data_IF_352585713473
#
_entry.id   IF_352585713473
#
_cell.length_a   1.000
_cell.length_b   1.000
_cell.length_c   1.000
_cell.angle_alpha   90.00
_cell.angle_beta   90.00
_cell.angle_gamma   90.00
#
_symmetry.space_group_name_H-M   'P 1'
#
loop_
_entity.id
_entity.type
_entity.pdbx_description
1 polymer ?
#
# COMPACT_ATOMS: atom_id res chain seq x y z
N UNK A 1 -13.68 31.79 44.11
CA UNK A 1 -13.37 31.22 42.86
C UNK A 1 -14.35 31.80 42.05
N UNK A 2 -14.18 33.01 41.05
CA UNK A 2 -15.61 33.14 40.87
C UNK A 2 -16.45 32.09 39.73
N UNK A 3 -17.76 31.76 39.82
CA UNK A 3 -18.29 30.87 39.35
C UNK A 3 -18.50 31.45 37.89
N UNK A 4 -18.26 30.84 36.76
CA UNK A 4 -18.08 30.95 35.45
C UNK A 4 -19.64 31.35 35.63
N UNK A 5 -19.93 32.28 35.16
CA UNK A 5 -22.07 32.65 34.85
C UNK A 5 -22.38 31.74 33.08
N UNK A 6 -22.46 30.65 33.38
CA UNK A 6 -22.96 30.33 31.85
C UNK A 6 -23.87 31.26 31.31
N UNK A 7 -22.91 31.73 30.07
CA UNK A 7 -23.90 32.97 28.92
C UNK A 7 -25.11 31.93 28.28
N UNK A 8 -26.50 32.71 28.32
CA UNK A 8 -27.37 31.88 27.50
C UNK A 8 -27.31 31.96 26.72
N UNK A 9 -27.74 30.52 25.92
CA UNK A 9 -27.81 29.64 24.91
C UNK A 9 -28.02 30.47 23.62
N UNK A 10 -29.66 30.63 23.63
CA UNK A 10 -30.21 31.44 22.34
C UNK A 10 -29.76 32.96 22.27
N UNK A 11 -28.87 33.73 22.75
CA UNK A 11 -28.14 34.94 22.29
C UNK A 11 -26.87 34.77 21.85
N UNK A 12 -26.26 33.67 22.53
CA UNK A 12 -24.92 32.97 21.86
C UNK A 12 -25.21 32.87 20.62
N UNK A 13 -25.93 31.76 20.45
CA UNK A 13 -26.37 30.75 19.32
C UNK A 13 -26.41 31.84 18.04
N UNK A 14 -27.32 33.22 17.96
CA UNK A 14 -27.87 34.02 17.53
C UNK A 14 -26.59 35.12 17.09
N UNK A 15 -25.63 35.36 18.18
CA UNK A 15 -24.27 36.03 17.97
C UNK A 15 -23.39 35.04 17.09
N UNK A 16 -23.13 33.93 17.25
CA UNK A 16 -22.12 33.29 16.07
C UNK A 16 -22.88 32.64 15.00
N UNK A 17 -24.28 32.62 14.95
CA UNK A 17 -24.92 32.12 13.67
C UNK A 17 -24.71 30.15 13.77
N UNK A 18 -24.56 29.73 14.93
CA UNK A 18 -24.68 28.14 15.38
C UNK A 18 -26.13 27.88 15.80
N UNK A 19 -26.54 26.37 15.15
CA UNK A 19 -27.45 26.33 15.82
C UNK A 19 -27.69 26.39 17.32
N UNK A 20 -28.47 25.96 18.13
CA UNK A 20 -28.61 26.68 19.57
C UNK A 20 -28.32 24.71 19.79
N UNK A 21 -28.80 23.80 19.22
CA UNK A 21 -28.89 22.22 19.05
C UNK A 21 -27.57 22.32 19.28
N UNK A 22 -26.50 22.53 18.17
CA UNK A 22 -25.08 22.31 18.22
C UNK A 22 -24.19 22.99 19.30
N UNK A 23 -24.70 23.75 19.56
CA UNK A 23 -24.01 25.01 21.43
C UNK A 23 -24.54 24.11 22.11
N UNK A 24 -25.65 23.54 22.79
CA UNK A 24 -25.88 22.72 23.78
C UNK A 24 -25.67 21.62 23.98
N UNK A 25 -25.07 20.86 22.59
CA UNK A 25 -24.61 19.81 22.65
C UNK A 25 -22.86 19.90 23.16
N UNK A 26 -22.11 21.06 22.86
CA UNK A 26 -20.87 21.53 22.80
C UNK A 26 -21.04 21.77 24.88
N UNK A 27 -21.74 22.60 24.94
CA UNK A 27 -21.90 22.85 26.15
C UNK A 27 -21.72 21.56 27.31
N UNK A 28 -22.71 20.27 26.57
CA UNK A 28 -22.66 19.29 27.42
C UNK A 28 -21.41 18.32 27.28
N UNK A 29 -20.69 18.72 26.51
CA UNK A 29 -19.16 17.83 26.41
C UNK A 29 -18.84 16.98 24.94
N UNK A 30 -20.02 17.61 24.47
CA UNK A 30 -19.93 17.06 22.90
C UNK A 30 -19.26 18.00 22.03
N UNK A 31 -18.46 16.73 21.64
CA UNK A 31 -16.76 16.93 20.35
C UNK A 31 -17.28 17.08 19.12
N UNK A 32 -16.70 17.61 18.22
CA UNK A 32 -17.03 18.49 16.66
C UNK A 32 -16.93 16.38 16.22
N UNK A 33 -17.69 16.64 14.97
CA UNK A 33 -17.23 14.83 14.31
C UNK A 33 -16.34 14.58 14.21
N UNK A 34 -14.86 15.34 13.53
CA UNK A 34 -13.56 15.45 13.43
C UNK A 34 -12.71 14.30 14.12
N UNK A 35 -12.98 15.04 15.27
CA UNK A 35 -12.48 15.04 16.75
C UNK A 35 -12.77 13.42 17.23
N UNK A 36 -14.31 13.54 17.07
CA UNK A 36 -15.11 11.70 17.55
C UNK A 36 -14.55 10.82 16.60
N UNK A 37 -14.06 10.99 15.52
CA UNK A 37 -13.53 10.34 14.66
C UNK A 37 -12.27 9.43 14.81
N UNK A 38 -11.54 10.79 14.88
CA UNK A 38 -9.81 10.54 14.88
C UNK A 38 -10.07 9.41 16.47
N UNK A 39 -10.89 10.07 17.60
CA UNK A 39 -10.86 8.90 19.01
C UNK A 39 -11.25 7.65 18.44
N UNK A 40 -12.31 7.51 17.67
CA UNK A 40 -12.35 6.38 17.19
C UNK A 40 -11.67 5.12 16.42
N UNK A 41 -10.51 5.54 16.05
CA UNK A 41 -10.09 4.68 14.96
C UNK A 41 -9.25 4.13 15.82
N UNK A 42 -8.88 3.29 15.65
CA UNK A 42 -8.52 1.90 16.35
C UNK A 42 -6.42 2.03 16.32
N UNK A 43 -5.86 2.54 15.42
CA UNK A 43 -4.56 2.77 15.27
C UNK A 43 -4.69 4.90 15.17
N UNK A 44 -2.96 5.02 15.96
CA UNK A 44 -3.32 6.03 15.72
C UNK A 44 -2.62 6.69 14.06
N UNK A 45 -2.41 7.91 14.26
CA UNK A 45 -2.00 8.58 12.97
C UNK A 45 -0.26 8.13 12.70
N UNK A 46 0.32 8.31 13.61
CA UNK A 46 1.75 7.80 13.96
C UNK A 46 1.99 5.78 13.47
N UNK A 47 0.55 5.14 13.90
CA UNK A 47 1.20 4.06 13.95
C UNK A 47 0.15 3.57 12.20
N UNK A 48 -0.52 3.94 11.46
CA UNK A 48 -0.83 4.02 10.53
C UNK A 48 0.12 4.58 9.44
N UNK A 49 0.42 6.05 9.59
CA UNK A 49 1.81 6.13 9.20
C UNK A 49 2.62 5.61 8.98
N UNK A 50 3.61 4.64 9.94
CA UNK A 50 4.47 3.46 10.06
C UNK A 50 3.87 2.55 9.03
N UNK A 51 2.86 2.15 8.97
CA UNK A 51 2.15 1.07 8.08
C UNK A 51 2.34 1.02 6.76
N UNK A 52 1.85 2.76 6.31
CA UNK A 52 2.14 3.30 5.15
C UNK A 52 3.79 2.98 4.83
N UNK A 53 4.66 3.60 5.55
CA UNK A 53 6.17 3.52 4.86
C UNK A 53 6.27 1.66 4.87
N UNK A 54 6.05 0.87 6.14
CA UNK A 54 6.24 -0.73 6.19
C UNK A 54 5.24 -1.52 4.28
N UNK A 55 4.48 -0.76 3.94
CA UNK A 55 4.22 -1.67 2.66
C UNK A 55 4.70 -0.50 1.87
N UNK A 56 5.68 0.22 1.95
CA UNK A 56 6.09 1.21 0.35
C UNK A 56 7.90 0.30 0.68
N UNK A 57 8.10 0.04 1.74
CA UNK A 57 9.31 -0.63 1.30
C UNK A 57 9.37 -2.00 1.35
N UNK A 58 8.15 -2.71 1.33
CA UNK A 58 7.62 -3.98 1.17
C UNK A 58 7.40 -4.29 -0.46
N UNK A 59 7.13 -3.17 -1.05
CA UNK A 59 6.80 -3.15 -2.14
C UNK A 59 8.00 -3.02 -2.89
N UNK A 60 8.88 -1.88 -2.49
CA UNK A 60 10.40 -1.52 -3.14
C UNK A 60 11.30 -3.22 -2.72
N UNK A 61 11.18 -3.69 -1.98
CA UNK A 61 11.31 -4.92 -1.86
C UNK A 61 11.29 -6.06 -3.12
N UNK A 62 10.16 -5.61 -3.82
CA UNK A 62 9.29 -6.75 -4.68
C UNK A 62 8.53 -7.80 -3.77
N UNK A 63 8.04 -7.46 -2.41
CA UNK A 63 6.95 -8.57 -1.87
C UNK A 63 5.92 -7.59 -1.24
N UNK A 64 5.30 -6.72 -2.05
CA UNK A 64 4.02 -5.86 -1.92
C UNK A 64 3.21 -6.88 -1.44
N UNK A 65 2.37 -6.63 0.14
CA UNK A 65 1.24 -7.08 0.98
C UNK A 65 0.24 -6.81 0.02
N UNK A 66 -0.53 -8.16 0.77
CA UNK A 66 -1.74 -8.01 0.29
C UNK A 66 -3.09 -7.39 1.34
N UNK A 67 -4.35 -7.39 1.25
CA UNK A 67 -4.99 -6.83 2.16
C UNK A 67 -5.03 -7.75 3.54
N UNK A 68 -4.53 -9.11 3.23
CA UNK A 68 -4.53 -9.98 4.71
C UNK A 68 -3.57 -9.54 5.23
N UNK A 69 -2.40 -9.55 4.42
CA UNK A 69 -1.43 -9.08 5.27
C UNK A 69 -1.38 -7.69 6.10
N UNK A 70 -1.61 -7.05 5.38
CA UNK A 70 -1.79 -5.07 6.15
C UNK A 70 -2.69 -5.33 7.16
N UNK A 71 -3.72 -6.22 6.75
CA UNK A 71 -4.86 -6.46 8.12
C UNK A 71 -3.90 -7.32 9.10
N UNK A 72 -3.31 -8.30 8.71
CA UNK A 72 -2.68 -9.35 9.59
C UNK A 72 -1.48 -8.30 10.91
N UNK A 73 -0.74 -7.36 10.00
CA UNK A 73 0.35 -6.37 10.38
C UNK A 73 -0.59 -5.24 11.41
N UNK A 74 -1.25 -4.58 10.90
CA UNK A 74 -2.11 -4.36 11.75
C UNK A 74 -2.52 -4.30 12.94
N UNK A 75 -3.06 -5.77 12.91
CA UNK A 75 -3.60 -6.55 14.35
C UNK A 75 -1.98 -6.78 15.25
N UNK A 76 -1.18 -6.90 14.69
CA UNK A 76 -0.28 -6.96 15.62
C UNK A 76 0.51 -5.75 16.08
N UNK A 77 0.24 -4.67 15.65
CA UNK A 77 0.60 -3.38 16.51
C UNK A 77 -0.49 -3.15 17.55
N UNK A 78 -1.93 -3.23 17.31
CA UNK A 78 -2.70 -3.58 17.91
C UNK A 78 -2.32 -4.05 19.16
N UNK A 79 -2.54 -5.73 19.26
CA UNK A 79 -1.61 -6.18 19.90
C UNK A 79 -0.50 -5.79 21.32
N UNK A 80 0.44 -4.78 20.37
CA UNK A 80 1.62 -4.58 21.14
C UNK A 80 0.87 -3.94 21.73
N UNK A 81 0.00 -2.60 21.49
CA UNK A 81 -0.52 -1.83 22.77
C UNK A 81 -1.42 -2.38 23.46
N UNK A 82 -1.63 -3.27 23.47
CA UNK A 82 -2.13 -4.58 24.74
C UNK A 82 -3.98 -3.99 24.49
N UNK A 83 -4.61 -3.48 22.88
CA UNK A 83 -5.75 -3.86 22.88
C UNK A 83 -5.86 -5.51 22.49
N UNK A 84 -7.16 -6.16 23.11
CA UNK A 84 -7.65 -7.16 22.81
C UNK A 84 -8.80 -7.44 21.93
N UNK A 85 -8.47 -5.70 20.68
CA UNK A 85 -9.46 -5.83 19.52
C UNK A 85 -8.77 -5.88 18.42
N UNK A 86 -9.99 -6.61 17.94
CA UNK A 86 -8.80 -6.74 15.93
C UNK A 86 -10.01 -5.51 15.05
N UNK A 87 -8.91 -5.71 14.15
CA UNK A 87 -9.24 -4.96 13.26
C UNK A 87 -10.72 -5.39 12.58
N UNK A 88 -11.74 -4.70 11.97
CA UNK A 88 -12.89 -5.84 10.92
C UNK A 88 -12.24 -5.64 9.48
N UNK A 89 -13.51 -6.49 9.06
CA UNK A 89 -12.84 -6.68 7.38
C UNK A 89 -13.01 -5.08 6.32
N UNK A 90 -13.53 -4.28 6.99
CA UNK A 90 -13.53 -3.15 6.08
C UNK A 90 -12.52 -2.19 6.48
N UNK A 91 -11.92 -2.06 7.54
CA UNK A 91 -11.02 -1.60 8.05
C UNK A 91 -9.88 -1.16 7.41
N UNK A 92 -9.74 -1.96 6.34
CA UNK A 92 -8.15 -1.82 5.26
C UNK A 92 -8.91 -1.28 4.01
N UNK A 93 -10.09 -1.20 3.83
CA UNK A 93 -10.54 -0.25 2.43
C UNK A 93 -10.67 1.15 3.36
N UNK A 94 -10.62 1.49 4.50
CA UNK A 94 -10.95 2.86 4.71
C UNK A 94 -9.52 3.26 5.03
N UNK A 95 -8.66 2.59 5.54
CA UNK A 95 -7.26 3.05 5.91
C UNK A 95 -6.52 3.51 4.10
N UNK A 96 -7.19 2.93 3.04
CA UNK A 96 -6.74 2.74 1.57
C UNK A 96 -7.26 4.13 1.27
N UNK A 97 -8.63 4.40 1.97
CA UNK A 97 -9.28 5.96 1.73
C UNK A 97 -8.52 7.58 2.31
N UNK A 98 -7.91 6.62 3.53
CA UNK A 98 -7.10 7.49 4.24
C UNK A 98 -6.07 8.54 3.71
N UNK A 99 -5.32 6.83 3.50
CA UNK A 99 -4.08 7.09 2.82
C UNK A 99 -4.44 7.08 0.71
N UNK A 100 -3.96 8.19 0.56
CA UNK A 100 -4.16 8.11 -0.83
C UNK A 100 -2.59 7.37 -1.80
N UNK A 101 -1.74 7.88 -1.00
CA UNK A 101 -0.22 7.77 -1.74
C UNK A 101 0.25 5.74 -1.64
N UNK A 102 -1.06 5.34 -1.44
CA UNK A 102 -1.09 3.59 -1.15
C UNK A 102 -2.53 3.34 -1.79
N UNK A 103 -2.53 2.67 -2.93
CA UNK A 103 -3.58 1.76 -3.60
C UNK A 103 -3.31 0.15 -3.74
N UNK A 104 -4.89 -0.31 -3.88
CA UNK A 104 -5.18 -2.11 -4.37
C UNK A 104 -4.75 -1.31 -6.11
N UNK A 105 -3.26 -2.63 -6.34
CA UNK A 105 -3.06 -2.64 -7.43
C UNK A 105 -2.60 -4.38 -8.30
N UNK A 106 -2.69 -4.24 -9.16
CA UNK A 106 -2.46 -5.67 -10.25
C UNK A 106 -0.89 -5.52 -9.59
N UNK A 107 -0.22 -7.32 -9.47
CA UNK A 107 0.95 -7.74 -9.44
C UNK A 107 1.52 -8.30 -10.54
N UNK A 108 2.86 -8.46 -10.81
CA UNK A 108 3.11 -8.83 -11.69
C UNK A 108 4.49 -9.64 -11.29
N UNK A 109 4.72 -11.15 -11.55
CA UNK A 109 5.27 -11.83 -10.51
C UNK A 109 6.59 -11.78 -11.96
N UNK A 110 7.62 -11.23 -11.53
CA UNK A 110 9.47 -11.94 -11.61
C UNK A 110 9.92 -12.90 -11.53
N UNK A 111 10.38 -13.67 -12.09
CA UNK A 111 11.16 -15.04 -11.87
C UNK A 111 12.29 -14.58 -10.61
N UNK A 112 12.57 -14.62 -9.86
CA UNK A 112 13.55 -14.52 -8.66
C UNK A 112 15.18 -14.49 -9.54
N UNK A 113 15.25 -16.19 -9.75
CA UNK A 113 16.34 -16.64 -10.43
C UNK A 113 16.78 -15.72 -11.78
N UNK A 114 16.13 -15.19 -12.41
CA UNK A 114 16.52 -13.96 -13.54
C UNK A 114 16.79 -13.29 -13.13
N UNK A 115 16.39 -12.04 -11.99
CA UNK A 115 16.84 -11.17 -11.65
C UNK A 115 17.94 -11.18 -10.66
N UNK A 116 17.89 -12.41 -9.97
CA UNK A 116 19.53 -12.23 -9.40
C UNK A 116 20.63 -12.86 -10.37
N UNK A 117 20.53 -13.43 -11.02
CA UNK A 117 21.42 -14.45 -11.92
C UNK A 117 21.52 -13.57 -13.28
N UNK A 118 21.29 -12.18 -13.83
CA UNK A 118 21.49 -11.00 -14.76
C UNK A 118 21.99 -9.72 -13.94
N UNK A 119 23.15 -9.52 -14.30
CA UNK A 119 23.68 -8.30 -13.81
C UNK A 119 24.31 -7.83 -14.92
N UNK A 120 24.35 -6.31 -14.65
CA UNK A 120 24.64 -5.64 -16.19
C UNK A 120 26.05 -5.73 -16.69
N UNK A 121 26.99 -6.27 -16.06
CA UNK A 121 28.35 -6.43 -16.59
C UNK A 121 28.19 -7.57 -17.57
N UNK A 122 27.17 -8.95 -16.85
CA UNK A 122 26.86 -10.09 -17.56
C UNK A 122 25.99 -9.42 -18.92
N UNK A 123 24.97 -8.67 -18.90
CA UNK A 123 24.87 -8.49 -20.04
C UNK A 123 24.93 -7.99 -20.95
N UNK A 124 26.02 -6.68 -20.60
CA UNK A 124 26.78 -5.88 -21.14
C UNK A 124 27.78 -6.81 -22.41
N UNK A 125 28.42 -7.70 -21.20
CA UNK A 125 29.56 -8.67 -21.99
C UNK A 125 28.89 -9.53 -23.11
N UNK A 126 27.71 -9.97 -22.98
CA UNK A 126 27.18 -11.26 -23.48
C UNK A 126 26.89 -10.48 -24.84
N UNK A 127 26.13 -9.16 -24.81
CA UNK A 127 26.24 -8.47 -26.24
C UNK A 127 27.31 -7.99 -27.05
N UNK A 128 28.27 -7.30 -25.99
CA UNK A 128 29.35 -7.41 -27.03
C UNK A 128 30.25 -8.09 -27.84
N UNK A 129 29.99 -9.45 -26.90
CA UNK A 129 30.69 -10.78 -27.71
C UNK A 129 29.52 -11.16 -28.74
N UNK A 130 28.01 -11.00 -28.37
CA UNK A 130 27.45 -11.15 -29.32
C UNK A 130 27.99 -10.36 -31.14
N UNK A 131 27.97 -9.54 -30.60
CA UNK A 131 28.18 -8.20 -31.83
C UNK A 131 29.79 -8.56 -32.69
N UNK A 132 30.57 -8.92 -31.80
CA UNK A 132 31.82 -9.32 -32.12
C UNK A 132 31.57 -10.48 -33.08
N UNK A 133 30.92 -11.39 -32.69
CA UNK A 133 30.23 -12.85 -33.50
C UNK A 133 29.81 -12.69 -34.96
N UNK A 134 29.12 -11.64 -35.00
CA UNK A 134 28.14 -11.12 -35.90
C UNK A 134 28.85 -10.29 -36.77
N UNK A 135 29.33 -9.47 -36.36
CA UNK A 135 30.40 -9.16 -37.46
C UNK A 135 31.44 -10.25 -38.16
N UNK A 136 31.98 -10.91 -37.72
CA UNK A 136 33.33 -11.99 -37.55
C UNK A 136 32.21 -12.95 -38.79
N UNK A 137 30.93 -13.20 -38.76
CA UNK A 137 30.51 -14.27 -39.41
C UNK A 137 29.62 -13.38 -40.85
N UNK A 138 29.34 -12.22 -40.32
CA UNK A 138 28.86 -11.70 -41.53
C UNK A 138 27.00 -11.86 -41.55
N UNK A 139 26.21 -11.95 -40.22
CA UNK A 139 25.21 -12.37 -39.83
C UNK A 139 24.35 -11.04 -39.60
N UNK A 140 23.84 -10.50 -40.46
CA UNK A 140 23.00 -9.42 -40.04
C UNK A 140 21.55 -9.23 -38.87
N UNK A 141 21.41 -8.48 -38.61
CA UNK A 141 20.30 -8.52 -38.11
C UNK A 141 18.94 -8.77 -37.82
N UNK A 142 18.63 -9.25 -38.95
CA UNK A 142 17.67 -9.57 -39.95
C UNK A 142 17.57 -11.45 -39.78
N UNK A 143 18.66 -11.65 -39.71
CA UNK A 143 18.88 -13.73 -39.74
C UNK A 143 18.93 -13.74 -38.14
N UNK A 144 18.56 -12.85 -37.37
CA UNK A 144 18.66 -13.37 -35.49
C UNK A 144 17.31 -14.21 -35.33
N UNK A 145 16.37 -15.08 -35.40
CA UNK A 145 15.83 -15.46 -34.64
C UNK A 145 15.20 -15.84 -33.76
N UNK A 146 14.11 -15.52 -32.51
CA UNK A 146 14.25 -15.85 -31.16
C UNK A 146 13.95 -17.09 -31.28
N UNK A 147 14.30 -18.39 -30.61
CA UNK A 147 13.66 -19.51 -30.22
C UNK A 147 13.26 -19.61 -29.14
N UNK A 148 12.82 -18.90 -28.52
CA UNK A 148 12.05 -19.36 -27.08
C UNK A 148 10.44 -20.11 -26.97
N UNK A 149 10.41 -20.85 -26.21
CA UNK A 149 9.48 -21.34 -25.83
C UNK A 149 8.12 -20.65 -25.29
N UNK A 150 6.81 -20.32 -25.71
CA UNK A 150 5.83 -19.37 -24.90
C UNK A 150 4.99 -20.85 -24.54
N UNK A 151 5.55 -21.24 -23.22
CA UNK A 151 4.79 -22.18 -22.44
C UNK A 151 2.94 -21.30 -22.31
N UNK A 152 2.14 -21.84 -22.60
CA UNK A 152 0.90 -21.25 -22.52
C UNK A 152 0.54 -22.59 -21.59
N UNK A 153 0.35 -22.02 -19.87
CA UNK A 153 -0.49 -23.13 -19.01
C UNK A 153 -1.63 -22.44 -18.95
N UNK A 154 -2.37 -23.35 -19.67
CA UNK A 154 -3.93 -23.12 -19.29
C UNK A 154 -4.47 -23.34 -17.76
N UNK A 155 -4.94 -22.37 -17.03
CA UNK A 155 -5.04 -22.12 -15.43
C UNK A 155 -4.03 -21.03 -14.59
N UNK A 156 -2.93 -20.83 -14.99
CA UNK A 156 -1.89 -19.80 -14.02
C UNK A 156 -2.30 -18.74 -14.43
N UNK A 157 -3.53 -18.04 -13.57
CA UNK A 157 -3.13 -17.12 -13.63
C UNK A 157 -3.04 -16.40 -12.39
N UNK A 158 -1.79 -15.97 -12.30
CA UNK A 158 -0.48 -15.33 -11.14
C UNK A 158 -1.37 -13.70 -10.91
N UNK A 159 -2.47 -13.22 -11.30
CA UNK A 159 -2.82 -11.86 -11.32
C UNK A 159 -3.01 -11.73 -9.66
N UNK A 160 -2.49 -11.85 -9.07
CA UNK A 160 -2.90 -11.15 -7.57
C UNK A 160 -3.14 -9.41 -7.35
N UNK A 161 -4.41 -9.05 -6.55
CA UNK A 161 -4.48 -7.92 -6.22
C UNK A 161 -3.38 -7.65 -4.99
N UNK A 162 -2.28 -6.47 -4.96
CA UNK A 162 -1.59 -6.22 -3.73
C UNK A 162 -1.94 -4.84 -3.44
N UNK A 163 -1.66 -3.89 -2.31
CA UNK A 163 -1.40 -3.19 -1.58
C UNK A 163 0.32 -2.43 -2.28
N UNK A 164 0.33 -1.17 -2.61
CA UNK A 164 1.41 -0.60 -2.90
C UNK A 164 1.32 0.71 -3.00
N UNK A 165 2.55 1.29 -3.60
CA UNK A 165 2.49 3.32 -3.94
C UNK A 165 1.69 3.31 -4.93
N UNK A 166 0.39 4.07 -4.42
CA UNK A 166 -0.44 4.66 -5.85
C UNK A 166 0.31 5.36 -7.09
N UNK A 167 1.08 5.88 -7.18
CA UNK A 167 2.42 6.21 -8.12
C UNK A 167 2.33 5.74 -9.40
N UNK A 168 2.70 3.75 -9.01
CA UNK A 168 3.01 3.48 -10.08
C UNK A 168 1.74 2.25 -10.60
N UNK A 169 1.60 1.62 -11.64
CA UNK A 169 0.38 0.99 -12.37
C UNK A 169 0.27 -0.22 -11.86
N UNK A 170 1.66 -1.30 -11.41
CA UNK A 170 1.49 -2.67 -11.24
C UNK A 170 2.92 -2.43 -10.01
N UNK A 171 2.32 -3.72 -8.98
CA UNK A 171 3.56 -4.09 -8.33
C UNK A 171 4.69 -5.41 -8.70
N UNK A 172 5.78 -5.35 -8.74
CA UNK A 172 6.53 -6.56 -9.05
C UNK A 172 6.49 -7.10 -7.74
N UNK A 173 6.07 -8.76 -7.70
CA UNK A 173 6.39 -9.89 -7.44
C UNK A 173 7.38 -10.53 -7.68
N UNK A 174 8.51 -10.68 -6.61
CA UNK A 174 9.16 -11.67 -6.46
C UNK A 174 8.06 -13.47 -6.37
N UNK A 175 8.78 -14.60 -7.37
CA UNK A 175 8.04 -15.63 -7.46
C UNK A 175 9.64 -16.45 -7.15
N UNK A 176 8.99 -17.20 -5.88
CA UNK A 176 10.10 -18.42 -5.48
C UNK A 176 10.02 -19.68 -6.50
N UNK A 177 11.11 -20.15 -6.96
CA UNK A 177 11.14 -20.98 -7.81
C UNK A 177 10.59 -22.20 -6.92
N UNK A 178 9.17 -23.44 -7.36
CA UNK A 178 8.69 -23.92 -6.20
C UNK A 178 8.14 -25.44 -7.31
N UNK A 179 9.87 -25.64 -7.68
CA UNK A 179 10.06 -26.78 -8.77
C UNK A 179 9.62 -28.16 -7.43
N UNK A 180 9.39 -28.59 -7.18
CA UNK A 180 9.16 -29.94 -6.53
C UNK A 180 8.85 -31.21 -7.23
#
# INVERSE_FOLDING_TARGET
MKELKTQPLQPTAKKYAISRGSLRNRQKGGTNARDAQIERKKLSEDQEEFLVEWILNEEAAARAPTKKNVRLFGNLILKYDNQDQQLGNHWVNRFLTRHPDIKMKLSRSVDVVRTRETTEEQLERFYKLLACQMEEKNVGAGSLHNIDEHGVAEGETKKGKVIGSSYTLYSVISKSDSRT
#
